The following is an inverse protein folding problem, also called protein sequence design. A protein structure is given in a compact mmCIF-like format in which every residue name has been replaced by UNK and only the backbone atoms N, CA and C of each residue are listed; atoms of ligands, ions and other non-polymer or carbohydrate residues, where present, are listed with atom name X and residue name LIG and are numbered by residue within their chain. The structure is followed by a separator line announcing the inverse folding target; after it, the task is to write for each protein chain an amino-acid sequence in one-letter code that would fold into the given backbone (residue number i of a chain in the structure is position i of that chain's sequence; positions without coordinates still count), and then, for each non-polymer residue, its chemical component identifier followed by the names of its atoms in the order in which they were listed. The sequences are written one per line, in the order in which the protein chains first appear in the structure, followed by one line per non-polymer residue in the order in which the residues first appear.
data_IF_619205187819
#
_entry.id   IF_619205187819
#
_cell.length_a   1.000
_cell.length_b   1.000
_cell.length_c   1.000
_cell.angle_alpha   90.00
_cell.angle_beta   90.00
_cell.angle_gamma   90.00
#
_symmetry.space_group_name_H-M   'P 1'
#
loop_
_entity.id
_entity.type
_entity.pdbx_description
1 polymer ?
#
# COMPACT_ATOMS: atom_id res chain seq x y z
N UNK A 1 -4.82 -19.61 31.61
CA UNK A 1 -5.86 -19.19 31.46
C UNK A 1 -6.97 -17.79 32.49
N UNK A 2 -6.73 -18.35 33.63
CA UNK A 2 -7.61 -17.57 34.69
C UNK A 2 -7.18 -15.92 34.39
N UNK A 3 -5.27 -16.17 35.02
CA UNK A 3 -4.63 -14.64 34.97
C UNK A 3 -4.82 -13.67 33.61
N UNK A 4 -4.58 -14.20 32.53
CA UNK A 4 -4.82 -13.86 30.96
C UNK A 4 -6.33 -13.24 30.58
N UNK A 5 -7.27 -14.20 30.98
CA UNK A 5 -8.68 -13.65 30.87
C UNK A 5 -8.57 -12.34 32.19
N UNK A 6 -8.34 -12.26 33.28
CA UNK A 6 -8.32 -11.48 34.34
C UNK A 6 -7.76 -10.10 33.48
N UNK A 7 -6.65 -10.30 33.50
CA UNK A 7 -5.96 -8.74 32.66
C UNK A 7 -6.51 -8.09 31.27
N UNK A 8 -7.29 -9.60 30.66
CA UNK A 8 -7.94 -8.94 29.46
C UNK A 8 -9.60 -8.27 29.84
N UNK A 9 -9.86 -8.45 30.89
CA UNK A 9 -11.28 -8.35 31.59
C UNK A 9 -11.28 -6.93 31.96
N UNK A 10 -10.12 -6.65 32.36
CA UNK A 10 -9.38 -5.30 32.84
C UNK A 10 -9.95 -4.26 31.91
N UNK A 11 -9.96 -3.96 30.72
CA UNK A 11 -10.48 -3.30 29.58
C UNK A 11 -11.16 -4.17 28.60
N UNK A 12 -12.74 -4.18 28.98
CA UNK A 12 -13.59 -4.63 28.79
C UNK A 12 -14.03 -3.80 27.66
N UNK A 13 -14.42 -4.35 26.68
CA UNK A 13 -14.79 -3.84 25.65
C UNK A 13 -16.71 -3.28 25.64
N UNK A 14 -16.63 -1.94 25.51
CA UNK A 14 -18.19 -1.31 25.75
C UNK A 14 -19.32 -1.96 24.24
N UNK A 15 -20.46 -2.39 24.67
CA UNK A 15 -21.25 -3.07 23.81
C UNK A 15 -21.61 -2.82 22.55
N UNK A 16 -20.92 -1.76 22.08
CA UNK A 16 -20.28 -1.30 20.58
C UNK A 16 -19.24 -0.68 20.67
N UNK A 17 -18.15 -1.67 19.66
CA UNK A 17 -16.79 -1.46 19.22
C UNK A 17 -16.68 -0.65 18.08
N UNK A 18 -16.66 0.85 18.28
CA UNK A 18 -16.43 2.00 17.15
C UNK A 18 -15.37 1.29 16.03
N UNK A 19 -15.06 0.59 15.38
CA UNK A 19 -13.78 0.40 14.24
C UNK A 19 -13.08 1.31 13.56
N UNK A 20 -13.97 2.56 13.36
CA UNK A 20 -13.86 3.28 12.48
C UNK A 20 -13.68 5.06 13.36
N UNK A 21 -13.15 5.33 12.08
CA UNK A 21 -13.21 7.53 12.77
C UNK A 21 -12.19 7.70 14.36
N UNK A 22 -12.31 8.82 14.40
CA UNK A 22 -11.52 9.33 15.92
C UNK A 22 -12.06 8.08 16.74
N UNK A 23 -13.16 7.50 16.86
CA UNK A 23 -13.52 6.92 18.08
C UNK A 23 -12.73 5.50 18.12
N UNK A 24 -12.69 4.86 17.07
CA UNK A 24 -11.60 3.29 17.03
C UNK A 24 -10.12 3.60 16.91
N UNK A 25 -9.95 5.15 16.19
CA UNK A 25 -8.45 5.18 16.87
C UNK A 25 -7.90 5.62 18.50
N UNK A 26 -9.23 6.13 19.18
CA UNK A 26 -8.68 5.76 20.65
C UNK A 26 -9.32 4.84 20.97
N UNK A 27 -9.98 3.73 20.79
CA UNK A 27 -9.43 2.28 20.94
C UNK A 27 -8.92 1.45 21.68
N UNK A 28 -9.17 1.04 22.96
CA UNK A 28 -8.08 0.23 23.62
C UNK A 28 -8.82 -0.67 24.50
N UNK A 29 -9.57 -1.86 23.94
CA UNK A 29 -10.55 -2.47 25.05
C UNK A 29 -10.12 -4.16 23.78
N UNK A 30 -10.20 -5.03 25.20
CA UNK A 30 -10.35 -6.48 24.77
C UNK A 30 -11.67 -6.96 24.66
N UNK A 31 -11.97 -7.96 23.79
CA UNK A 31 -13.19 -9.36 24.01
C UNK A 31 -12.51 -10.18 24.04
N UNK A 32 -13.15 -11.05 25.34
CA UNK A 32 -12.51 -12.33 25.09
C UNK A 32 -13.92 -13.53 24.55
N UNK A 33 -13.59 -14.22 23.83
CA UNK A 33 -14.35 -15.41 23.37
C UNK A 33 -14.19 -16.81 24.02
N UNK A 34 -15.19 -17.85 24.08
CA UNK A 34 -14.55 -19.28 24.27
C UNK A 34 -15.15 -19.69 22.68
N UNK A 35 -14.43 -20.31 22.10
CA UNK A 35 -14.43 -21.19 21.34
C UNK A 35 -14.60 -22.69 21.39
N UNK A 36 -15.51 -23.35 20.77
CA UNK A 36 -15.71 -24.98 20.76
C UNK A 36 -13.89 -25.58 20.22
N UNK A 37 -14.24 -26.82 19.87
CA UNK A 37 -13.25 -27.29 19.36
C UNK A 37 -12.74 -27.53 17.80
N UNK A 38 -14.83 -27.40 17.44
CA UNK A 38 -14.60 -26.20 15.78
C UNK A 38 -14.48 -24.87 15.69
N UNK A 39 -13.93 -24.37 16.77
CA UNK A 39 -13.86 -22.79 16.22
C UNK A 39 -14.91 -22.17 16.32
N UNK A 40 -16.27 -22.45 16.57
CA UNK A 40 -17.23 -21.38 16.72
C UNK A 40 -17.24 -20.86 17.88
N UNK A 41 -17.30 -19.45 18.56
CA UNK A 41 -17.40 -18.72 19.07
C UNK A 41 -18.96 -18.77 20.04
N UNK A 42 -18.71 -20.17 21.37
CA UNK A 42 -19.58 -20.00 22.15
C UNK A 42 -20.34 -19.54 23.11
N UNK A 43 -19.13 -18.45 23.51
CA UNK A 43 -19.19 -17.79 25.27
C UNK A 43 -18.36 -16.68 24.74
N UNK A 44 -19.32 -15.34 25.06
CA UNK A 44 -18.61 -14.36 25.14
C UNK A 44 -18.48 -13.97 26.80
N UNK A 45 -17.25 -13.38 27.39
CA UNK A 45 -17.01 -13.35 28.52
C UNK A 45 -17.06 -12.00 29.27
N UNK A 46 -17.86 -11.57 30.07
CA UNK A 46 -18.14 -9.83 30.59
C UNK A 46 -17.39 -10.14 31.76
N UNK A 47 -17.72 -10.65 33.05
CA UNK A 47 -16.86 -10.48 34.29
C UNK A 47 -16.03 -12.11 34.85
N UNK A 48 -14.98 -11.83 35.46
CA UNK A 48 -15.00 -13.35 36.33
C UNK A 48 -15.42 -13.08 37.76
N UNK A 49 -15.97 -14.25 38.03
CA UNK A 49 -15.81 -14.86 39.79
C UNK A 49 -15.22 -15.28 39.86
N UNK A 50 -15.56 -15.68 41.49
CA UNK A 50 -15.06 -16.69 42.20
C UNK A 50 -14.92 -17.97 42.05
N UNK A 51 -16.28 -18.44 41.10
CA UNK A 51 -16.63 -20.13 40.90
C UNK A 51 -16.26 -20.07 39.66
N UNK A 52 -16.38 -19.41 38.57
CA UNK A 52 -16.22 -19.11 37.10
C UNK A 52 -16.29 -17.98 36.29
N UNK A 53 -16.70 -17.66 34.96
CA UNK A 53 -16.35 -16.92 33.96
C UNK A 53 -18.40 -16.29 33.86
N UNK A 54 -18.64 -15.66 34.09
CA UNK A 54 -20.06 -15.10 33.17
C UNK A 54 -20.15 -14.16 31.93
N UNK A 55 -20.81 -14.25 31.46
CA UNK A 55 -20.89 -13.94 30.04
C UNK A 55 -22.03 -14.66 29.47
N UNK A 56 -22.41 -14.50 28.32
CA UNK A 56 -23.34 -14.80 27.16
C UNK A 56 -22.83 -15.55 26.39
N UNK A 57 -23.66 -17.07 25.97
CA UNK A 57 -23.99 -18.09 25.57
C UNK A 57 -24.20 -17.49 24.22
N UNK A 58 -23.78 -17.94 23.17
CA UNK A 58 -24.35 -17.87 21.65
C UNK A 58 -24.51 -19.57 21.11
N UNK A 59 -25.74 -19.89 20.97
CA UNK A 59 -26.34 -21.11 20.46
C UNK A 59 -25.81 -21.32 18.96
N UNK A 60 -26.04 -20.15 17.68
CA UNK A 60 -25.79 -19.59 16.89
C UNK A 60 -23.73 -19.78 16.52
N UNK A 61 -23.35 -19.33 17.37
CA UNK A 61 -21.97 -18.80 16.95
C UNK A 61 -21.89 -17.17 16.69
N UNK A 62 -22.75 -16.37 16.58
CA UNK A 62 -23.04 -15.42 16.80
C UNK A 62 -23.81 -14.51 16.95
N UNK A 63 -24.68 -14.50 17.63
CA UNK A 63 -25.61 -13.60 18.30
C UNK A 63 -25.62 -14.33 20.37
N UNK A 64 -25.11 -13.19 20.87
CA UNK A 64 -24.79 -13.72 22.29
C UNK A 64 -25.99 -13.30 23.13
N UNK A 65 -26.80 -14.12 23.57
CA UNK A 65 -28.11 -13.76 24.22
C UNK A 65 -28.29 -13.84 25.54
N UNK A 66 -28.11 -15.23 25.45
CA UNK A 66 -28.42 -15.59 26.95
C UNK A 66 -27.17 -15.47 28.52
N UNK A 67 -27.57 -14.86 28.99
CA UNK A 67 -26.80 -15.45 30.38
C UNK A 67 -26.13 -16.75 30.93
N UNK A 68 -24.95 -17.11 30.63
CA UNK A 68 -24.13 -18.03 31.19
C UNK A 68 -23.17 -17.70 32.03
N UNK A 69 -22.87 -18.56 32.80
CA UNK A 69 -21.10 -18.42 33.92
C UNK A 69 -20.84 -20.10 33.41
N UNK A 70 -19.72 -19.79 33.44
CA UNK A 70 -19.06 -21.27 32.55
C UNK A 70 -17.92 -21.25 33.92
N UNK A 71 -18.07 -22.71 34.43
CA UNK A 71 -17.26 -22.86 35.57
C UNK A 71 -15.72 -23.05 35.06
N UNK A 72 -14.79 -22.98 36.02
CA UNK A 72 -13.44 -23.31 35.67
C UNK A 72 -13.06 -24.57 35.39
N UNK A 73 -13.65 -25.83 36.04
CA UNK A 73 -13.74 -27.06 35.40
C UNK A 73 -13.66 -27.38 34.12
N UNK A 74 -14.81 -26.72 33.46
CA UNK A 74 -15.02 -26.79 31.58
C UNK A 74 -13.89 -26.05 30.58
N UNK A 75 -13.06 -25.71 31.76
CA UNK A 75 -11.91 -24.84 30.77
C UNK A 75 -11.28 -25.32 29.90
N UNK A 76 -10.70 -26.63 29.81
CA UNK A 76 -10.07 -27.14 29.31
C UNK A 76 -10.86 -28.24 27.92
N UNK A 77 -12.15 -27.78 28.16
CA UNK A 77 -12.57 -28.43 26.78
C UNK A 77 -13.47 -27.01 25.55
N UNK A 78 -12.88 -26.02 25.78
CA UNK A 78 -13.04 -24.53 25.28
C UNK A 78 -11.14 -24.00 24.63
N UNK A 79 -11.45 -23.76 23.33
CA UNK A 79 -10.27 -22.71 23.19
C UNK A 79 -10.19 -21.03 22.89
N UNK A 80 -9.61 -20.33 24.24
CA UNK A 80 -9.84 -18.75 24.10
C UNK A 80 -9.67 -18.45 23.19
N UNK A 81 -10.31 -17.23 22.41
CA UNK A 81 -9.86 -16.08 21.74
C UNK A 81 -9.62 -15.15 22.39
N UNK A 82 -8.79 -14.40 22.39
CA UNK A 82 -8.82 -12.89 22.89
C UNK A 82 -8.45 -12.11 21.95
N UNK A 83 -9.63 -10.90 21.50
CA UNK A 83 -9.22 -9.84 20.22
C UNK A 83 -8.98 -8.71 21.32
N UNK A 84 -7.81 -8.50 20.69
CA UNK A 84 -7.51 -6.40 21.34
C UNK A 84 -8.28 -5.80 20.12
N UNK A 85 -8.49 -4.76 20.27
CA UNK A 85 -9.32 -3.83 19.46
C UNK A 85 -8.36 -2.41 20.17
N UNK A 86 -7.34 -2.43 19.51
CA UNK A 86 -6.39 -1.14 19.60
C UNK A 86 -5.76 0.31 18.38
N UNK A 87 -6.20 0.93 18.70
CA UNK A 87 -5.97 2.37 17.64
C UNK A 87 -6.49 2.44 16.14
N UNK A 88 -7.79 1.40 16.18
CA UNK A 88 -8.38 1.07 14.76
C UNK A 88 -7.77 -0.34 14.20
N UNK A 89 -6.77 -0.96 15.07
CA UNK A 89 -6.47 -2.28 14.52
C UNK A 89 -6.94 -3.55 15.56
N UNK A 90 -7.12 -4.63 15.06
CA UNK A 90 -7.71 -6.09 15.80
C UNK A 90 -6.48 -6.55 15.72
N UNK A 91 -5.98 -7.37 16.89
CA UNK A 91 -5.31 -8.26 16.96
C UNK A 91 -5.80 -9.49 17.63
N UNK A 92 -5.97 -10.47 16.80
CA UNK A 92 -6.34 -12.18 17.44
C UNK A 92 -5.33 -12.86 18.43
N UNK A 93 -5.57 -13.73 19.33
CA UNK A 93 -4.68 -14.27 20.22
C UNK A 93 -5.84 -15.58 20.63
N UNK A 94 -5.35 -16.64 19.65
CA UNK A 94 -6.05 -17.88 20.07
C UNK A 94 -5.55 -19.05 21.24
N UNK A 95 -4.59 -17.77 21.51
CA UNK A 95 -3.31 -18.94 22.16
C UNK A 95 -2.82 -18.30 23.80
N UNK A 96 -3.22 -18.42 25.32
CA UNK A 96 -2.99 -17.51 26.31
C UNK A 96 -1.75 -17.25 25.89
N UNK A 97 -1.09 -18.16 25.86
CA UNK A 97 0.85 -17.89 25.67
C UNK A 97 1.14 -16.37 25.24
N UNK A 98 0.54 -16.74 23.64
CA UNK A 98 0.97 -15.79 22.69
C UNK A 98 0.19 -14.38 22.96
N UNK A 99 -1.48 -14.21 23.91
CA UNK A 99 -1.73 -13.12 24.47
C UNK A 99 -0.44 -12.48 25.50
N UNK A 100 -0.14 -13.37 26.42
CA UNK A 100 1.06 -12.83 27.65
C UNK A 100 2.20 -12.19 26.91
N UNK A 101 2.45 -12.99 25.95
CA UNK A 101 3.41 -12.52 25.32
C UNK A 101 3.61 -11.14 24.58
N UNK A 102 2.53 -11.70 23.28
CA UNK A 102 2.14 -10.31 22.99
C UNK A 102 1.74 -8.63 23.75
N UNK A 103 1.92 -9.09 25.10
CA UNK A 103 0.77 -8.28 26.16
C UNK A 103 1.90 -7.50 26.38
N UNK A 104 3.26 -8.40 26.86
CA UNK A 104 4.07 -7.99 27.58
C UNK A 104 5.36 -7.42 27.09
N UNK A 105 5.10 -7.85 25.42
CA UNK A 105 6.13 -6.78 24.55
C UNK A 105 5.23 -5.53 24.18
N UNK A 106 4.02 -5.42 24.77
CA UNK A 106 3.43 -4.10 24.07
C UNK A 106 3.16 -4.17 22.41
N UNK A 107 3.27 -5.36 22.20
CA UNK A 107 3.02 -5.30 20.08
C UNK A 107 2.56 -4.65 19.70
N UNK A 108 0.92 -4.42 20.13
CA UNK A 108 0.24 -3.78 19.65
C UNK A 108 0.44 -2.28 19.29
N UNK A 109 0.85 -1.70 20.80
CA UNK A 109 1.43 -0.69 20.39
C UNK A 109 2.77 0.01 19.63
N UNK A 110 3.36 -1.10 19.41
CA UNK A 110 4.70 -1.14 18.59
C UNK A 110 4.73 -1.28 16.91
N UNK A 111 3.27 -2.34 17.10
CA UNK A 111 2.91 -2.00 15.78
C UNK A 111 2.39 -1.30 15.00
N UNK A 112 1.03 -0.69 15.64
CA UNK A 112 0.71 0.48 15.31
C UNK A 112 1.23 1.50 15.41
N UNK A 113 2.76 2.61 16.13
CA UNK A 113 3.42 3.01 16.03
C UNK A 113 4.55 2.90 14.80
N UNK A 114 4.84 1.62 14.81
CA UNK A 114 5.49 1.37 12.81
C UNK A 114 4.35 1.85 12.11
N UNK A 115 3.34 1.47 11.90
CA UNK A 115 2.29 1.73 10.60
C UNK A 115 2.20 3.35 10.61
N UNK A 116 1.96 3.77 12.04
CA UNK A 116 1.69 5.46 11.38
C UNK A 116 3.44 6.09 11.15
N UNK A 117 4.07 5.95 11.95
CA UNK A 117 5.60 6.27 11.17
C UNK A 117 5.77 5.99 9.87
N UNK A 118 5.13 4.58 9.28
CA UNK A 118 5.96 4.53 7.89
C UNK A 118 4.45 5.19 7.14
N UNK A 119 3.48 5.72 7.77
CA UNK A 119 2.52 6.23 6.78
C UNK A 119 2.94 8.26 6.96
N UNK A 120 3.41 8.22 7.81
CA UNK A 120 3.62 9.73 8.26
C UNK A 120 5.09 10.02 6.98
N UNK A 121 5.74 9.25 6.89
CA UNK A 121 7.16 9.04 6.10
C UNK A 121 6.62 8.81 5.02
N UNK A 122 5.85 8.20 4.34
CA UNK A 122 5.12 8.19 2.85
C UNK A 122 4.58 9.31 2.89
N UNK A 123 3.70 10.03 3.47
CA UNK A 123 3.20 11.47 3.53
C UNK A 123 3.97 12.77 3.10
N UNK A 124 5.21 12.39 3.91
CA UNK A 124 6.38 13.18 3.59
C UNK A 124 7.03 13.47 2.32
N UNK A 125 7.00 12.12 1.67
CA UNK A 125 7.37 11.73 0.62
C UNK A 125 6.54 12.69 -0.47
N UNK A 126 7.40 13.05 -1.51
CA UNK A 126 6.50 14.38 -2.98
C UNK A 126 6.41 12.58 -4.09
N UNK A 127 5.37 12.71 -4.00
CA UNK A 127 5.20 11.13 -5.12
C UNK A 127 5.34 11.80 -6.54
N UNK A 128 6.67 11.08 -7.14
CA UNK A 128 6.98 11.70 -8.75
C UNK A 128 5.33 11.17 -9.16
N UNK A 129 4.45 12.03 -9.83
CA UNK A 129 3.87 11.90 -10.94
C UNK A 129 4.18 11.22 -11.76
N UNK A 130 3.34 9.70 -11.98
CA UNK A 130 3.95 9.44 -13.39
C UNK A 130 3.83 9.83 -14.90
N UNK A 131 4.17 9.63 -15.90
CA UNK A 131 3.92 10.14 -17.12
C UNK A 131 3.04 9.22 -17.65
N UNK A 132 1.92 9.82 -18.58
CA UNK A 132 1.41 9.38 -19.37
C UNK A 132 1.79 8.00 -19.80
N UNK A 133 2.95 7.71 -20.32
CA UNK A 133 3.71 6.11 -21.25
C UNK A 133 3.56 5.24 -20.19
N UNK A 134 4.02 5.38 -18.88
CA UNK A 134 4.27 4.95 -18.02
C UNK A 134 2.89 4.20 -16.98
N UNK A 135 2.24 4.31 -17.43
CA UNK A 135 0.51 4.63 -16.91
C UNK A 135 0.02 3.56 -18.07
N UNK A 136 0.22 4.13 -19.37
CA UNK A 136 -0.12 3.30 -20.62
C UNK A 136 0.09 1.93 -20.95
N UNK A 137 1.94 1.95 -20.49
CA UNK A 137 2.82 0.25 -20.41
C UNK A 137 2.01 -0.16 -19.07
N UNK A 138 1.25 0.31 -18.09
CA UNK A 138 1.03 -0.47 -16.59
C UNK A 138 -0.03 -1.14 -17.28
N UNK A 139 -0.79 -0.59 -18.03
CA UNK A 139 -2.34 -0.61 -18.38
C UNK A 139 -2.62 -1.98 -19.59
N UNK A 140 -1.39 -2.01 -20.44
CA UNK A 140 -0.93 -2.70 -21.64
C UNK A 140 -0.45 -3.64 -20.94
N UNK A 141 0.72 -3.75 -19.72
CA UNK A 141 1.20 -5.10 -19.61
C UNK A 141 0.14 -5.69 -17.92
N UNK A 142 -1.07 -5.45 -18.12
CA UNK A 142 -2.17 -5.80 -17.12
C UNK A 142 -3.60 -6.25 -17.93
N UNK A 143 -3.41 -5.60 -18.81
CA UNK A 143 -4.19 -6.57 -20.52
C UNK A 143 -3.69 -7.14 -20.66
N UNK A 144 -2.38 -7.71 -20.82
CA UNK A 144 -1.72 -8.18 -21.57
C UNK A 144 -2.25 -9.63 -20.01
N UNK A 145 -1.82 -9.46 -19.32
CA UNK A 145 -2.69 -10.72 -18.55
C UNK A 145 -4.07 -11.47 -18.11
N UNK A 146 -4.89 -9.87 -18.34
CA UNK A 146 -6.73 -10.41 -17.82
C UNK A 146 -6.87 -9.57 -19.38
N UNK A 147 -7.10 -10.01 -20.45
CA UNK A 147 -7.61 -9.24 -21.83
C UNK A 147 -8.71 -8.38 -21.19
N UNK A 148 -9.64 -8.62 -20.05
CA UNK A 148 -10.99 -7.85 -19.53
C UNK A 148 -10.33 -6.59 -18.43
N UNK A 149 -9.51 -6.29 -18.28
CA UNK A 149 -8.84 -5.64 -17.59
C UNK A 149 -9.26 -4.01 -17.55
N UNK A 150 -9.93 -3.20 -16.54
CA UNK A 150 -10.82 -2.03 -16.57
C UNK A 150 -10.09 -1.11 -15.57
N UNK A 151 -9.03 -0.22 -16.60
CA UNK A 151 -8.39 0.70 -15.77
C UNK A 151 -8.94 1.46 -14.75
N UNK A 152 -9.09 1.80 -13.79
CA UNK A 152 -9.37 2.35 -12.94
C UNK A 152 -8.38 3.69 -12.05
N UNK A 153 -8.49 4.91 -11.86
CA UNK A 153 -7.58 5.73 -10.98
C UNK A 153 -7.38 4.87 -9.70
N UNK A 154 -8.18 4.36 -8.87
CA UNK A 154 -7.71 3.92 -7.75
C UNK A 154 -6.65 2.74 -7.82
N UNK A 155 -6.62 1.47 -8.69
CA UNK A 155 -5.91 1.12 -8.93
C UNK A 155 -4.48 0.93 -9.07
N UNK A 156 -4.33 2.01 -10.18
CA UNK A 156 -3.21 2.76 -10.98
C UNK A 156 -2.33 3.27 -9.59
N UNK A 157 -3.37 4.21 -8.77
CA UNK A 157 -3.07 4.69 -7.43
C UNK A 157 -2.13 3.91 -6.45
N UNK A 158 -2.97 2.78 -6.10
CA UNK A 158 -2.58 1.41 -5.09
C UNK A 158 -1.35 0.80 -6.31
N UNK A 159 -1.16 0.96 -7.06
CA UNK A 159 -0.35 -0.14 -7.56
C UNK A 159 1.14 0.70 -7.73
N UNK A 160 0.98 2.10 -8.28
CA UNK A 160 2.33 3.27 -8.43
C UNK A 160 2.41 3.42 -6.74
N UNK A 161 1.60 3.43 -5.93
CA UNK A 161 2.05 4.20 -4.63
C UNK A 161 1.15 3.27 -2.77
N UNK A 162 0.96 2.05 -3.41
CA UNK A 162 0.52 1.27 -2.56
C UNK A 162 -0.43 1.49 -1.85
N UNK A 163 -1.63 1.16 -1.14
CA UNK A 163 -2.64 1.89 -0.53
C UNK A 163 -2.65 2.61 0.44
N UNK A 164 -1.37 3.18 0.97
CA UNK A 164 -0.74 4.10 1.89
C UNK A 164 -1.70 4.90 0.90
N UNK A 165 -1.96 5.86 -0.17
CA UNK A 165 -2.30 6.91 -0.75
C UNK A 165 -3.04 7.54 -0.16
N UNK A 166 -4.71 6.39 0.09
CA UNK A 166 -6.18 6.74 0.44
C UNK A 166 -6.14 7.56 1.89
N UNK A 167 -4.62 7.43 2.40
CA UNK A 167 -4.44 8.56 3.94
C UNK A 167 -3.47 9.69 3.84
N UNK A 168 -3.18 10.22 2.38
CA UNK A 168 -2.63 11.24 2.12
C UNK A 168 -3.62 12.68 2.51
N UNK A 169 -2.78 13.48 2.58
CA UNK A 169 -3.88 15.03 2.40
C UNK A 169 -4.14 15.12 1.35
N UNK A 170 -3.15 15.12 -0.18
CA UNK A 170 -3.02 15.21 -1.16
C UNK A 170 -4.24 14.17 -1.85
N UNK A 171 -4.83 13.36 -1.70
CA UNK A 171 -5.42 12.36 -2.12
C UNK A 171 -6.22 12.59 -3.35
N UNK A 172 -6.82 14.04 -3.23
CA UNK A 172 -8.28 14.20 -3.84
C UNK A 172 -7.47 14.73 -5.16
N UNK A 173 -6.36 15.59 -5.21
CA UNK A 173 -5.48 16.46 -6.07
C UNK A 173 -4.78 14.88 -7.11
N UNK A 174 -4.66 13.99 -6.15
CA UNK A 174 -3.36 12.52 -6.91
C UNK A 174 -4.88 11.84 -7.86
N UNK A 175 -6.07 11.76 -7.55
CA UNK A 175 -6.87 11.03 -7.88
C UNK A 175 -7.46 11.87 -9.26
N UNK A 176 -7.28 13.19 -8.96
CA UNK A 176 -8.01 13.85 -10.52
C UNK A 176 -6.80 14.13 -11.57
N UNK A 177 -5.48 14.16 -10.88
CA UNK A 177 -4.51 14.11 -11.55
C UNK A 177 -4.44 12.32 -12.45
N UNK A 178 -4.88 11.66 -12.07
CA UNK A 178 -4.61 10.12 -13.04
C UNK A 178 -6.08 10.00 -13.34
N UNK A 179 -7.27 10.61 -12.99
CA UNK A 179 -8.63 10.66 -13.61
C UNK A 179 -8.20 11.43 -15.03
N UNK A 180 -7.59 12.73 -14.80
CA UNK A 180 -7.69 13.59 -16.24
C UNK A 180 -6.52 13.07 -16.97
N UNK A 181 -5.47 11.81 -16.90
CA UNK A 181 -4.21 11.09 -17.43
C UNK A 181 -5.05 10.35 -18.58
N UNK A 182 -6.22 9.49 -17.70
CA UNK A 182 -6.72 8.28 -18.10
C UNK A 182 -7.74 9.20 -19.52
N UNK A 183 -8.34 9.97 -18.77
CA UNK A 183 -9.21 11.14 -20.06
C UNK A 183 -8.41 11.39 -20.91
N UNK A 184 -7.13 11.97 -20.71
CA UNK A 184 -6.32 12.04 -22.14
C UNK A 184 -5.72 11.06 -22.63
N UNK A 185 -5.42 9.66 -22.12
CA UNK A 185 -5.46 8.47 -23.02
C UNK A 185 -6.53 8.01 -23.65
N UNK A 186 -8.03 8.34 -23.36
CA UNK A 186 -9.29 7.73 -23.83
C UNK A 186 -8.96 9.03 -25.07
N UNK A 187 -8.82 10.30 -24.71
CA UNK A 187 -9.25 10.98 -26.16
C UNK A 187 -8.20 11.14 -27.23
N UNK A 188 -6.34 10.70 -26.68
CA UNK A 188 -5.45 9.48 -27.79
C UNK A 188 -5.96 8.97 -28.36
N UNK A 189 -7.34 7.82 -28.05
CA UNK A 189 -8.05 6.88 -28.43
C UNK A 189 -6.92 5.86 -28.15
N UNK A 190 -6.33 5.85 -26.97
CA UNK A 190 -5.58 4.73 -26.64
C UNK A 190 -6.13 3.81 -25.50
N UNK A 191 -7.43 4.70 -25.05
CA UNK A 191 -7.91 3.54 -24.21
C UNK A 191 -9.22 3.88 -24.92
N UNK A 192 -10.33 3.27 -24.90
CA UNK A 192 -11.51 3.19 -24.98
C UNK A 192 -12.85 2.66 -23.79
N UNK A 193 -13.72 3.51 -23.67
CA UNK A 193 -14.58 4.05 -23.36
C UNK A 193 -15.40 1.89 -22.58
N UNK A 194 -15.58 1.32 -21.83
CA UNK A 194 -16.36 -0.25 -21.82
C UNK A 194 -17.40 0.09 -20.69
N UNK A 195 -18.27 -0.67 -20.34
CA UNK A 195 -19.58 -0.55 -19.78
C UNK A 195 -19.31 -0.56 -18.15
N UNK A 196 -18.43 -0.55 -17.99
CA UNK A 196 -17.15 -0.33 -16.18
C UNK A 196 -16.58 0.18 -15.69
N UNK A 197 -15.96 0.72 -16.99
CA UNK A 197 -14.64 1.56 -17.02
C UNK A 197 -13.81 1.58 -18.17
N UNK A 198 -12.42 1.77 -18.28
CA UNK A 198 -11.63 2.33 -19.80
C UNK A 198 -11.03 0.81 -19.70
N UNK A 199 -11.00 0.58 -21.36
CA UNK A 199 -10.03 -0.74 -21.62
C UNK A 199 -8.87 -0.02 -22.58
N UNK A 200 -7.71 -0.95 -22.72
CA UNK A 200 -6.86 -0.81 -23.40
C UNK A 200 -7.72 -0.77 -25.09
N UNK A 201 -7.18 0.43 -25.84
CA UNK A 201 -7.20 0.25 -27.35
C UNK A 201 -5.99 -0.42 -28.12
N UNK A 202 -6.46 -1.42 -29.21
CA UNK A 202 -4.71 -1.84 -29.89
C UNK A 202 -4.20 -0.68 -30.40
N UNK A 203 -4.45 0.60 -30.53
CA UNK A 203 -3.82 1.67 -31.09
C UNK A 203 -2.96 1.83 -30.39
N UNK A 204 -3.07 1.92 -28.62
CA UNK A 204 -1.80 1.78 -27.60
C UNK A 204 -0.85 1.32 -27.96
N UNK A 205 -0.63 -0.05 -28.46
CA UNK A 205 0.35 -0.88 -29.17
C UNK A 205 1.63 0.50 -29.66
N UNK A 206 0.43 0.97 -30.73
CA UNK A 206 1.36 1.46 -31.74
C UNK A 206 2.03 3.03 -31.25
N UNK A 207 1.50 3.48 -30.03
CA UNK A 207 1.84 4.59 -29.53
C UNK A 207 2.70 4.58 -28.65
N UNK A 208 2.96 3.11 -28.22
CA UNK A 208 3.97 2.84 -27.27
C UNK A 208 5.54 2.66 -28.01
N UNK A 209 5.11 2.07 -29.35
CA UNK A 209 6.16 1.54 -30.20
C UNK A 209 6.64 2.69 -30.82
N UNK A 210 6.05 4.12 -30.88
CA UNK A 210 6.26 5.10 -31.58
C UNK A 210 7.33 5.67 -31.37
N UNK A 211 6.80 5.74 -29.70
CA UNK A 211 7.53 6.80 -28.46
C UNK A 211 8.78 6.29 -27.84
N UNK A 212 9.24 4.82 -27.77
CA UNK A 212 10.04 3.57 -27.63
C UNK A 212 11.16 3.99 -28.82
N UNK A 213 10.34 4.80 -30.24
CA UNK A 213 11.20 4.28 -31.43
C UNK A 213 12.00 5.94 -31.54
N UNK A 214 11.41 6.81 -31.25
CA UNK A 214 12.14 8.56 -30.63
C UNK A 214 12.51 8.37 -29.80
N UNK A 215 12.71 8.14 -28.08
CA UNK A 215 13.55 8.12 -27.40
C UNK A 215 14.84 7.50 -27.88
N UNK A 216 14.89 6.28 -28.66
CA UNK A 216 16.59 5.77 -29.40
C UNK A 216 16.69 6.43 -29.72
N UNK A 217 15.90 7.18 -30.87
CA UNK A 217 16.28 8.47 -31.90
C UNK A 217 17.27 9.48 -31.42
N UNK A 218 16.09 9.93 -30.02
CA UNK A 218 16.94 11.15 -29.18
C UNK A 218 18.10 10.68 -28.98
N UNK A 219 18.43 9.19 -28.27
CA UNK A 219 19.49 9.34 -27.41
C UNK A 219 20.51 8.67 -28.89
N UNK A 220 20.48 8.72 -29.64
CA UNK A 220 21.46 8.09 -30.47
C UNK A 220 21.64 9.45 -31.92
N UNK A 221 21.16 10.32 -31.62
CA UNK A 221 20.92 11.91 -31.63
C UNK A 221 22.15 12.53 -30.70
N UNK A 222 21.96 12.23 -29.64
CA UNK A 222 22.80 13.08 -28.79
C UNK A 222 24.32 12.45 -28.88
N UNK A 223 23.94 10.90 -28.83
CA UNK A 223 25.32 10.26 -29.02
C UNK A 223 26.32 11.05 -30.38
N UNK A 224 25.42 11.29 -31.24
CA UNK A 224 26.08 11.98 -32.92
C UNK A 224 26.84 13.25 -32.60
N UNK A 225 25.78 13.91 -31.79
CA UNK A 225 26.02 15.45 -31.72
C UNK A 225 27.21 15.20 -30.76
N UNK A 226 27.53 14.97 -30.04
CA UNK A 226 28.47 14.93 -28.62
C UNK A 226 29.50 14.10 -29.93
N UNK A 227 29.43 13.20 -30.42
CA UNK A 227 30.77 12.84 -31.78
C UNK A 227 31.34 14.06 -32.34
N UNK A 228 29.99 14.97 -33.32
CA UNK A 228 30.43 15.55 -33.67
C UNK A 228 31.13 16.97 -33.28
N UNK A 229 30.83 17.50 -32.14
CA UNK A 229 31.13 18.26 -31.34
C UNK A 229 32.93 18.23 -30.55
N UNK A 230 32.99 16.78 -30.11
CA UNK A 230 34.52 16.20 -30.13
C UNK A 230 34.94 16.22 -31.21
N UNK A 231 34.47 16.40 -32.58
CA UNK A 231 35.42 16.05 -33.94
C UNK A 231 35.87 17.59 -34.62
N UNK A 232 35.19 18.62 -34.37
CA UNK A 232 35.08 19.27 -34.15
C UNK A 232 35.89 20.50 -33.49
N UNK A 233 36.16 20.41 -32.35
CA UNK A 233 37.43 20.52 -31.35
C UNK A 233 38.81 20.15 -31.88
N UNK A 234 38.42 18.91 -32.16
CA UNK A 234 39.59 18.23 -32.91
C UNK A 234 40.58 19.30 -34.32
N UNK A 235 39.63 19.56 -35.34
CA UNK A 235 39.67 19.98 -36.18
C UNK A 235 40.42 21.46 -35.70
N UNK A 236 39.59 22.16 -35.17
CA UNK A 236 39.51 23.63 -34.86
C UNK A 236 41.62 23.37 -34.07
N UNK A 237 41.41 22.65 -33.40
CA UNK A 237 42.80 22.61 -32.46
C UNK A 237 44.02 22.09 -33.69
N UNK A 238 43.79 21.45 -34.62
CA UNK A 238 44.46 21.42 -36.07
C UNK A 238 44.70 22.47 -36.84
N UNK A 239 43.42 22.83 -36.61
CA UNK A 239 43.70 24.31 -38.07
C UNK A 239 44.27 25.55 -36.97
N UNK A 240 44.31 25.51 -36.09
CA UNK A 240 45.08 26.40 -35.19
C UNK A 240 46.96 26.34 -35.28
N UNK A 241 47.22 24.83 -35.20
CA UNK A 241 47.98 24.10 -35.36
C UNK A 241 49.05 24.41 -36.69
N UNK A 242 48.44 24.31 -37.39
CA UNK A 242 49.01 24.71 -39.01
C UNK A 242 48.65 25.71 -39.47
N UNK A 243 48.08 27.03 -38.75
CA UNK A 243 47.82 28.22 -38.88
C UNK A 243 49.68 29.14 -38.24
N UNK A 244 49.70 28.68 -37.01
CA UNK A 244 50.99 28.85 -36.63
C UNK A 244 52.28 28.32 -37.16
N UNK A 245 52.07 26.95 -37.31
CA UNK A 245 53.11 26.57 -38.33
C UNK A 245 53.37 27.23 -39.67
N UNK A 246 52.37 27.54 -40.29
CA UNK A 246 52.66 28.23 -41.47
C UNK A 246 53.16 29.71 -41.20
N UNK A 247 52.58 30.26 -40.00
CA UNK A 247 53.30 31.88 -40.11
C UNK A 247 54.70 31.72 -39.23
N UNK A 248 55.70 30.53 -38.62
CA UNK A 248 56.91 30.41 -38.53
C UNK A 248 57.72 29.97 -39.32
N UNK A 249 57.24 28.78 -40.20
CA UNK A 249 57.77 29.03 -41.60
C UNK A 249 58.21 30.42 -42.25
N UNK A 250 56.87 31.00 -42.63
CA UNK A 250 57.17 32.26 -43.23
C UNK A 250 58.26 33.30 -42.92
N UNK A 251 58.14 32.97 -41.27
CA UNK A 251 59.00 34.12 -40.65
C UNK A 251 60.09 33.43 -40.54
N UNK A 252 60.78 32.72 -41.10
CA UNK A 252 62.24 32.00 -40.66
C UNK A 252 62.80 31.95 -42.43
N UNK A 253 62.31 32.06 -43.04
CA UNK A 253 62.24 32.37 -45.17
C UNK A 253 62.37 33.77 -45.57
N UNK A 254 62.14 34.78 -44.52
CA UNK A 254 62.64 36.17 -44.59
C UNK A 254 63.96 36.37 -44.38
#
# INVERSE_FOLDING_TARGET
MRRAIDIALRKNAPMMIPTSGDAGRRNDCYVVYLEDQEGHGRFLANELTEHGLQGKWSVDGKNFVEECSVPYTAFPEFKPLIQHYYGGWTFNSRSISSFILKHLLSYPLWRVAWDRLLQAFFNRRQLTRHDRLRVLKYVLAETVKNRNYIAHETELLTQFYTVRWVFRPDKEELMTYYRLLLDALQESGDLKQAQFGLVLDPKAINTIAQYEQEERRHGQNAATQNGIRFLTVILTLVGIAQAVAAIHESWWKK
#
